data_IF_801215250471
#
_entry.id   IF_801215250471
#
_cell.length_a   1.000
_cell.length_b   1.000
_cell.length_c   1.000
_cell.angle_alpha   90.00
_cell.angle_beta   90.00
_cell.angle_gamma   90.00
#
_symmetry.space_group_name_H-M   'P 1'
#
loop_
_entity.id
_entity.type
_entity.pdbx_description
1 polymer ?
#
# COMPACT_ATOMS: atom_id res chain seq x y z
N UNK A 1 21.35 -4.85 -9.89
CA UNK A 1 20.68 -3.73 -9.82
C UNK A 1 19.16 -3.99 -10.07
N UNK A 2 18.20 -4.52 -9.37
CA UNK A 2 17.12 -4.66 -9.95
C UNK A 2 15.75 -3.33 -10.10
N UNK A 3 15.13 -3.26 -10.73
CA UNK A 3 14.28 -1.85 -11.19
C UNK A 3 13.06 -2.85 -10.16
N UNK A 4 12.88 -1.51 -8.90
CA UNK A 4 11.69 -1.90 -7.97
C UNK A 4 10.78 -0.93 -8.65
N UNK A 5 9.43 -1.47 -8.37
CA UNK A 5 8.46 -0.71 -8.70
C UNK A 5 7.27 -1.02 -7.08
N UNK A 6 6.47 0.37 -6.73
CA UNK A 6 6.08 0.34 -5.59
C UNK A 6 4.56 0.77 -6.26
N UNK A 7 3.44 -0.24 -6.28
CA UNK A 7 2.07 0.69 -6.92
C UNK A 7 1.37 0.95 -5.19
N UNK A 8 0.74 2.10 -5.33
CA UNK A 8 -0.04 2.33 -4.47
C UNK A 8 -1.21 2.41 -4.90
N UNK A 9 -2.35 2.16 -3.73
CA UNK A 9 -3.55 1.61 -4.70
C UNK A 9 -4.86 2.34 -3.53
N UNK A 10 -4.79 2.87 -3.76
CA UNK A 10 -6.04 4.00 -2.69
C UNK A 10 -7.52 3.28 -2.02
N UNK A 11 -7.71 2.90 -1.06
CA UNK A 11 -8.58 1.92 -0.69
C UNK A 11 -8.73 0.89 -0.44
N UNK A 12 -7.45 0.39 -0.75
CA UNK A 12 -7.19 -1.20 -0.89
C UNK A 12 -7.79 -2.32 0.43
N UNK A 13 -8.56 -3.25 0.35
CA UNK A 13 -8.63 -3.77 1.82
C UNK A 13 -8.69 -4.62 1.59
N UNK A 14 -8.51 -6.22 1.92
CA UNK A 14 -8.35 -7.64 1.94
C UNK A 14 -9.61 -8.32 1.40
N UNK A 15 -10.97 -7.43 1.09
CA UNK A 15 -11.69 -8.13 0.79
C UNK A 15 -12.09 -7.73 -0.60
N UNK A 16 -11.47 -6.88 -0.96
CA UNK A 16 -11.12 -6.51 -2.96
C UNK A 16 -10.74 -7.54 -3.38
N UNK A 17 -9.47 -8.56 -2.97
CA UNK A 17 -8.41 -9.05 -3.49
C UNK A 17 -8.88 -9.96 -4.31
N UNK A 18 -10.21 -10.91 -3.54
CA UNK A 18 -10.61 -12.15 -4.99
C UNK A 18 -11.56 -10.94 -6.46
N UNK A 19 -11.60 -9.83 -6.38
CA UNK A 19 -11.72 -8.80 -7.96
C UNK A 19 -10.15 -8.99 -8.08
N UNK A 20 -9.12 -8.65 -7.64
CA UNK A 20 -7.74 -8.35 -8.26
C UNK A 20 -6.54 -9.45 -8.33
N UNK A 21 -6.61 -10.20 -9.86
CA UNK A 21 -6.39 -11.84 -9.60
C UNK A 21 -4.62 -11.47 -9.64
N UNK A 22 -3.94 -10.70 -10.77
CA UNK A 22 -2.87 -10.19 -10.83
C UNK A 22 -2.06 -9.59 -8.89
N UNK A 23 -2.92 -9.23 -8.27
CA UNK A 23 -2.28 -8.95 -6.61
C UNK A 23 -2.31 -9.98 -5.70
N UNK A 24 -3.50 -10.62 -5.66
CA UNK A 24 -3.63 -11.78 -5.35
C UNK A 24 -2.29 -12.97 -5.55
N UNK A 25 -2.46 -13.09 -6.81
CA UNK A 25 -1.11 -14.04 -7.55
C UNK A 25 0.35 -13.45 -6.40
N UNK A 26 0.39 -12.22 -6.40
CA UNK A 26 1.35 -11.00 -6.09
C UNK A 26 1.86 -11.66 -4.67
N UNK A 27 0.83 -11.45 -3.93
CA UNK A 27 0.37 -11.90 -2.43
C UNK A 27 1.20 -13.19 -2.24
N UNK A 28 0.50 -14.08 -2.79
CA UNK A 28 0.57 -15.60 -2.77
C UNK A 28 2.23 -16.42 -2.97
N UNK A 29 2.62 -15.56 -3.72
CA UNK A 29 4.41 -15.72 -4.15
C UNK A 29 5.10 -15.13 -2.85
N UNK A 30 4.51 -14.23 -2.15
CA UNK A 30 5.72 -13.23 -1.68
C UNK A 30 4.72 -13.44 -0.50
N UNK A 31 4.52 -12.23 0.68
CA UNK A 31 3.76 -12.05 1.81
C UNK A 31 2.67 -11.15 1.26
N UNK A 32 1.90 -10.75 2.63
CA UNK A 32 1.29 -9.84 2.95
C UNK A 32 1.20 -9.58 4.47
N UNK A 33 0.93 -8.30 4.66
CA UNK A 33 0.79 -7.68 5.84
C UNK A 33 0.00 -6.86 5.84
N UNK A 34 -1.00 -6.01 6.99
CA UNK A 34 -1.46 -4.89 7.08
C UNK A 34 -0.93 -3.48 7.49
N UNK A 35 -1.43 -2.49 7.05
CA UNK A 35 -0.77 -1.38 6.64
C UNK A 35 -1.43 -0.63 8.15
N UNK A 36 -0.58 -0.07 9.19
CA UNK A 36 -1.21 0.85 10.34
C UNK A 36 -1.14 2.42 9.36
N UNK A 37 -1.99 2.76 9.09
CA UNK A 37 -2.11 4.34 8.41
C UNK A 37 -1.64 5.32 9.41
N UNK A 38 -1.19 6.19 8.96
CA UNK A 38 -1.46 7.74 9.42
C UNK A 38 -2.89 8.11 9.64
N UNK A 39 -2.92 9.02 10.63
CA UNK A 39 -4.40 9.97 11.25
C UNK A 39 -4.23 10.74 11.05
N UNK A 40 -5.19 11.94 10.03
CA UNK A 40 -6.29 10.70 9.79
C UNK A 40 -6.12 10.20 8.22
N UNK A 41 -6.62 9.34 8.05
CA UNK A 41 -6.56 8.33 6.71
C UNK A 41 -7.03 8.87 5.83
N UNK A 42 -6.33 10.17 4.97
CA UNK A 42 -6.88 10.48 4.05
C UNK A 42 -5.72 10.46 2.95
N UNK A 43 -6.12 10.77 1.99
CA UNK A 43 -5.01 10.27 0.63
C UNK A 43 -4.12 10.61 0.49
N UNK A 44 -4.07 12.29 0.13
CA UNK A 44 -2.65 12.68 -0.02
C UNK A 44 -1.71 12.82 1.65
N UNK A 45 -2.02 12.56 2.79
CA UNK A 45 -1.23 12.84 4.04
C UNK A 45 -0.23 11.32 3.67
N UNK A 46 -1.08 10.15 3.60
CA UNK A 46 -0.82 8.44 3.45
C UNK A 46 0.20 8.08 2.32
N UNK A 47 -0.22 8.79 1.12
CA UNK A 47 0.88 9.03 -0.30
C UNK A 47 1.99 9.26 0.34
N UNK A 48 2.19 10.98 0.71
CA UNK A 48 3.00 11.55 1.27
C UNK A 48 4.01 10.85 2.07
N UNK A 49 3.74 10.12 3.31
CA UNK A 49 4.00 8.96 4.47
C UNK A 49 4.52 8.05 3.72
N UNK A 50 4.34 7.36 2.74
CA UNK A 50 4.58 6.40 1.81
C UNK A 50 5.72 6.60 1.13
N UNK A 51 5.55 7.63 0.48
CA UNK A 51 6.87 8.31 -0.57
C UNK A 51 8.25 8.59 0.67
N UNK A 52 7.97 9.23 1.63
CA UNK A 52 8.96 10.04 2.22
C UNK A 52 9.64 9.17 3.61
N UNK A 53 8.35 8.08 3.85
CA UNK A 53 9.04 7.85 5.18
C UNK A 53 8.77 8.35 6.55
N UNK A 54 7.98 9.85 6.39
CA UNK A 54 8.06 10.52 7.51
C UNK A 54 6.32 11.13 8.09
N UNK A 55 5.96 11.54 9.09
CA UNK A 55 5.30 11.77 9.40
C UNK A 55 4.38 12.89 8.39
N UNK A 56 2.61 13.32 8.63
CA UNK A 56 2.08 14.19 7.93
C UNK A 56 2.99 15.56 8.55
N UNK A 57 3.13 15.81 9.63
CA UNK A 57 3.82 16.87 10.12
C UNK A 57 4.95 17.38 10.44
N UNK A 58 6.16 16.45 9.24
CA UNK A 58 7.40 17.08 9.50
C UNK A 58 7.24 17.42 8.01
#
# INVERSE_FOLDING_TARGET
>A
MNTLVVVDVVGLTPALLPHMPNLTKLAARGWQATLDPVLPAVTCSMQSTVLTGLTPAE
#
